data_IF_078843579054
#
_entry.id   IF_078843579054
#
_cell.length_a   1.000
_cell.length_b   1.000
_cell.length_c   1.000
_cell.angle_alpha   90.00
_cell.angle_beta   90.00
_cell.angle_gamma   90.00
#
_symmetry.space_group_name_H-M   'P 1'
#
loop_
_entity.id
_entity.type
_entity.pdbx_description
1 polymer ?
#
# COMPACT_ATOMS: atom_id res chain seq x y z
N UNK A 1 16.81 19.90 -30.55
CA UNK A 1 16.65 19.43 -28.59
C UNK A 1 15.22 20.11 -27.96
N UNK A 2 14.85 18.83 -27.32
CA UNK A 2 13.43 19.35 -26.20
C UNK A 2 13.94 19.87 -24.97
N UNK A 3 13.61 20.93 -24.80
CA UNK A 3 13.43 21.85 -23.52
C UNK A 3 12.33 21.01 -22.64
N UNK A 4 12.74 20.64 -21.58
CA UNK A 4 11.47 19.85 -20.61
C UNK A 4 12.42 20.94 -18.95
N UNK A 5 11.06 21.43 -18.68
CA UNK A 5 11.15 22.11 -17.65
C UNK A 5 10.96 21.49 -16.07
N UNK A 6 11.57 21.45 -15.61
CA UNK A 6 11.16 20.39 -14.02
C UNK A 6 11.07 21.62 -13.04
N UNK A 7 9.57 21.22 -12.34
CA UNK A 7 9.81 21.60 -11.39
C UNK A 7 9.95 21.15 -9.77
N UNK A 8 10.72 21.44 -9.67
CA UNK A 8 12.05 20.99 -8.05
C UNK A 8 11.36 21.25 -6.80
N UNK A 9 10.13 22.14 -6.70
CA UNK A 9 10.24 22.31 -5.47
C UNK A 9 8.90 21.71 -4.90
N UNK A 10 9.35 21.21 -3.88
CA UNK A 10 7.82 20.24 -2.84
C UNK A 10 6.90 21.55 -2.05
N UNK A 11 5.85 20.96 -1.85
CA UNK A 11 4.88 22.01 -1.27
C UNK A 11 5.14 21.82 0.32
N UNK A 12 5.23 23.54 0.18
CA UNK A 12 5.09 23.90 2.13
C UNK A 12 4.57 22.17 2.79
N UNK A 13 5.11 21.92 3.53
CA UNK A 13 4.54 20.65 4.66
C UNK A 13 5.25 19.32 4.14
N UNK A 14 5.31 19.16 3.23
CA UNK A 14 5.77 18.08 2.97
C UNK A 14 7.12 17.10 3.57
N UNK A 15 6.74 16.78 4.58
CA UNK A 15 7.86 15.85 5.44
C UNK A 15 8.46 14.50 4.65
N UNK A 16 9.86 14.11 4.99
CA UNK A 16 10.18 13.46 4.21
C UNK A 16 9.55 11.99 4.55
N UNK A 17 9.88 10.52 3.75
CA UNK A 17 9.24 9.35 3.78
C UNK A 17 10.39 8.76 4.57
N UNK A 18 10.42 8.08 5.61
CA UNK A 18 10.99 7.78 6.54
C UNK A 18 11.33 6.59 6.07
N UNK A 19 12.83 5.93 5.51
CA UNK A 19 12.99 4.75 4.59
C UNK A 19 13.71 3.81 5.34
N UNK A 20 12.91 2.16 6.00
CA UNK A 20 13.63 1.70 6.61
C UNK A 20 14.07 0.81 5.71
N UNK A 21 15.49 -0.28 5.51
CA UNK A 21 15.66 -1.23 4.95
C UNK A 21 15.97 -2.33 5.68
N UNK A 22 15.53 -3.77 5.19
CA UNK A 22 15.94 -4.52 6.71
C UNK A 22 15.65 -5.75 5.68
N UNK A 23 15.58 -7.21 6.98
CA UNK A 23 14.69 -8.66 6.30
C UNK A 23 13.47 -8.54 6.55
N UNK A 24 12.50 -9.07 5.84
CA UNK A 24 11.42 -9.06 6.11
C UNK A 24 10.98 -9.87 7.02
N UNK A 25 10.28 -9.12 8.21
CA UNK A 25 9.74 -10.25 9.44
C UNK A 25 8.30 -9.64 9.63
N UNK A 26 7.42 -10.67 10.09
CA UNK A 26 5.91 -10.73 10.63
C UNK A 26 5.99 -9.80 11.41
N UNK A 27 6.70 -9.56 12.42
CA UNK A 27 6.87 -8.79 13.79
C UNK A 27 7.37 -7.17 12.60
N UNK A 28 8.07 -6.90 12.39
CA UNK A 28 7.97 -5.27 11.80
C UNK A 28 6.84 -4.95 10.70
N UNK A 29 6.81 -6.33 9.68
CA UNK A 29 4.92 -5.83 9.14
C UNK A 29 4.26 -5.58 10.10
N UNK A 30 3.41 -6.12 11.25
CA UNK A 30 2.80 -6.05 11.58
C UNK A 30 2.50 -4.92 12.43
N UNK A 31 3.64 -4.31 13.27
CA UNK A 31 4.01 -3.35 13.72
C UNK A 31 3.69 -2.06 12.61
N UNK A 32 4.37 -2.20 11.74
CA UNK A 32 3.90 -0.78 10.52
C UNK A 32 2.67 -0.55 9.98
N UNK A 33 2.11 -2.03 10.25
CA UNK A 33 1.05 -1.33 9.53
C UNK A 33 0.04 -1.11 10.65
N UNK A 34 0.14 -1.40 11.92
CA UNK A 34 -0.58 -1.09 13.24
C UNK A 34 -0.34 0.87 13.50
N UNK A 35 0.55 0.79 13.50
CA UNK A 35 1.12 2.11 13.42
C UNK A 35 0.27 3.16 12.31
N UNK A 36 0.44 2.77 11.19
CA UNK A 36 -0.52 3.62 10.29
C UNK A 36 -1.70 3.55 10.51
N UNK A 37 -2.49 1.93 10.77
CA UNK A 37 -3.96 2.29 11.47
C UNK A 37 -4.56 2.94 12.38
N UNK A 38 -3.95 3.49 13.40
CA UNK A 38 -3.70 4.04 14.45
C UNK A 38 -3.66 5.38 14.13
N UNK A 39 -2.83 6.11 13.08
CA UNK A 39 -3.17 7.38 12.49
C UNK A 39 -4.42 7.59 11.09
N UNK A 40 -5.40 6.75 11.71
CA UNK A 40 -6.35 6.55 10.34
C UNK A 40 -5.75 6.39 8.80
N UNK A 41 -4.54 6.10 8.66
CA UNK A 41 -4.05 6.15 7.15
C UNK A 41 -4.57 4.57 6.54
N UNK A 42 -3.79 4.77 5.69
CA UNK A 42 -3.83 3.59 4.73
C UNK A 42 -2.28 2.46 3.79
N UNK A 43 -2.02 1.17 4.25
CA UNK A 43 -1.44 0.71 3.73
C UNK A 43 -1.57 0.22 2.47
N UNK A 44 -0.65 0.32 1.32
CA UNK A 44 0.08 -0.27 0.37
C UNK A 44 0.51 -1.13 0.53
N UNK A 45 0.69 -2.45 0.15
CA UNK A 45 1.45 -3.72 0.40
C UNK A 45 1.85 -4.45 -0.99
N UNK A 46 2.88 -4.36 -1.41
CA UNK A 46 3.34 -4.96 -3.00
C UNK A 46 3.99 -6.16 -2.91
N UNK A 47 3.27 -6.46 -3.75
CA UNK A 47 3.77 -8.29 -4.05
C UNK A 47 3.62 -8.75 -5.44
N UNK A 48 5.10 -8.92 -5.84
CA UNK A 48 4.71 -8.93 -7.16
C UNK A 48 4.81 -9.91 -7.95
N UNK A 49 4.16 -10.85 -7.25
CA UNK A 49 3.71 -12.13 -7.45
C UNK A 49 2.30 -12.33 -7.72
N UNK A 50 1.24 -12.71 -8.98
CA UNK A 50 -0.31 -12.48 -8.77
C UNK A 50 -0.43 -13.96 -8.14
N UNK A 51 0.10 -14.46 -9.11
CA UNK A 51 0.02 -16.44 -8.55
C UNK A 51 -0.63 -16.68 -7.19
N UNK A 52 1.12 -15.82 -6.17
CA UNK A 52 1.21 -15.97 -4.39
C UNK A 52 -0.04 -14.71 -3.72
N UNK A 53 -0.17 -13.51 -4.72
CA UNK A 53 -0.89 -12.55 -3.73
C UNK A 53 -2.33 -12.91 -2.74
N UNK A 54 -2.75 -13.78 -2.97
CA UNK A 54 -3.63 -13.76 -2.46
C UNK A 54 -2.95 -14.47 -0.82
N UNK A 55 -2.23 -15.92 -1.01
CA UNK A 55 -1.94 -16.15 0.12
C UNK A 55 -0.73 -15.20 0.74
N UNK A 56 -0.23 -13.77 0.69
CA UNK A 56 0.08 -12.95 1.16
C UNK A 56 -0.53 -11.94 1.76
N UNK A 57 -2.10 -12.31 1.06
CA UNK A 57 -2.97 -10.82 1.85
C UNK A 57 -3.53 -11.46 2.65
N UNK A 58 -3.81 -13.32 2.68
CA UNK A 58 -4.20 -13.93 3.91
C UNK A 58 -3.35 -14.00 5.22
N UNK A 59 -2.05 -14.17 4.91
CA UNK A 59 -0.99 -13.91 6.01
C UNK A 59 -1.27 -12.55 6.71
N UNK A 60 -1.53 -11.82 5.58
CA UNK A 60 -1.41 -9.91 6.72
C UNK A 60 -2.39 -9.97 7.30
N UNK A 61 -3.84 -10.59 6.65
CA UNK A 61 -5.62 -10.58 7.50
C UNK A 61 -5.15 -11.59 8.75
N UNK A 62 -4.37 -12.96 8.75
CA UNK A 62 -3.98 -13.03 9.94
C UNK A 62 -2.71 -12.52 10.85
N UNK A 63 -2.38 -11.38 10.50
CA UNK A 63 -1.21 -10.73 11.25
C UNK A 63 -1.50 -9.73 12.13
N UNK A 64 -2.77 -8.98 11.46
CA UNK A 64 -3.63 -8.21 11.71
C UNK A 64 -5.10 -8.12 11.34
N UNK A 65 -5.79 -8.39 12.15
CA UNK A 65 -7.08 -9.70 11.63
C UNK A 65 -8.18 -8.08 11.77
N UNK A 66 -7.90 -6.75 12.19
CA UNK A 66 -8.35 -5.54 12.58
C UNK A 66 -8.02 -4.46 11.18
N UNK A 67 -7.26 -4.95 10.34
CA UNK A 67 -6.97 -4.41 8.82
C UNK A 67 -8.01 -5.14 7.55
N UNK A 68 -8.68 -4.15 7.09
CA UNK A 68 -9.61 -4.55 5.92
C UNK A 68 -8.32 -4.47 5.22
N UNK A 69 -8.14 -6.43 4.01
CA UNK A 69 -7.26 -5.91 3.33
C UNK A 69 -7.73 -6.68 1.89
N UNK A 70 -7.35 -5.77 1.17
CA UNK A 70 -8.13 -6.15 -0.52
C UNK A 70 -7.00 -6.27 -1.28
N UNK A 71 -7.22 -6.89 -2.56
CA UNK A 71 -6.13 -7.42 -3.59
C UNK A 71 -6.03 -6.26 -4.68
N UNK A 72 -5.62 -5.99 -5.45
CA UNK A 72 -5.87 -5.04 -7.00
C UNK A 72 -4.48 -5.81 -7.58
N UNK A 73 -4.62 -6.40 -9.01
CA UNK A 73 -3.46 -6.36 -9.53
C UNK A 73 -3.98 -6.30 -11.54
N UNK A 74 -3.20 -6.29 -12.55
CA UNK A 74 -3.26 -6.22 -13.57
C UNK A 74 -4.00 -7.13 -14.11
N UNK A 75 -4.25 -8.77 -13.88
CA UNK A 75 -5.39 -10.16 -13.92
C UNK A 75 -6.60 -9.63 -13.78
N UNK A 76 -6.79 -8.77 -13.41
CA UNK A 76 -8.40 -8.51 -12.68
C UNK A 76 -8.99 -8.08 -13.95
N UNK A 77 -10.33 -7.59 -13.74
CA UNK A 77 -10.76 -7.24 -14.59
C UNK A 77 -11.03 -5.27 -14.50
N UNK A 78 -11.40 -4.66 -15.39
CA UNK A 78 -10.97 -3.21 -15.48
C UNK A 78 -11.67 -2.68 -14.45
N UNK A 79 -13.77 -3.22 -14.50
CA UNK A 79 -14.35 -2.62 -13.50
C UNK A 79 -13.99 -2.98 -11.99
N UNK A 80 -13.22 -4.24 -12.09
CA UNK A 80 -13.05 -4.76 -10.61
C UNK A 80 -11.82 -3.74 -9.60
N UNK A 81 -10.88 -3.88 -10.83
CA UNK A 81 -9.45 -2.84 -10.09
C UNK A 81 -9.87 -2.04 -9.82
N UNK A 82 -10.71 -0.99 -10.77
CA UNK A 82 -11.47 0.43 -10.39
C UNK A 82 -12.18 0.64 -9.41
N UNK A 83 -13.27 -0.46 -8.88
CA UNK A 83 -13.65 -0.22 -8.02
C UNK A 83 -12.99 -0.40 -6.45
N UNK A 84 -12.26 -1.70 -6.56
CA UNK A 84 -11.25 -1.48 -5.07
C UNK A 84 -10.44 -0.63 -4.98
N UNK A 85 -9.92 0.24 -6.14
CA UNK A 85 -8.91 1.91 -5.87
C UNK A 85 -10.18 2.63 -5.28
N UNK A 86 -11.33 2.88 -5.93
CA UNK A 86 -12.44 3.63 -5.32
C UNK A 86 -12.44 3.21 -3.78
N UNK A 87 -12.66 2.16 -3.45
CA UNK A 87 -13.27 1.92 -2.01
C UNK A 87 -12.02 2.14 -1.16
N UNK A 88 -10.72 1.76 -1.74
CA UNK A 88 -9.50 2.00 -1.16
C UNK A 88 -9.62 3.64 -0.99
N UNK A 89 -9.65 4.44 -1.94
CA UNK A 89 -9.78 6.10 -1.57
C UNK A 89 -10.65 6.43 -0.57
N UNK A 90 -11.89 5.83 -0.82
CA UNK A 90 -13.30 6.28 -0.15
C UNK A 90 -13.02 5.69 1.73
N UNK A 91 -12.46 4.92 1.73
CA UNK A 91 -11.42 4.14 3.15
C UNK A 91 -13.23 3.69 3.58
N UNK A 92 -13.66 2.85 2.51
CA UNK A 92 -14.50 1.61 2.14
C UNK A 92 -13.74 0.16 2.93
#
# INVERSE_FOLDING_TARGET
IRETSTLATPPEERHPVLTYVGPYTDRQTSAAIRRELMREGQVFFVHNRVSTIERTAAKIRELVPEARVEVAHGQMSENRLEQIIVDFWEKR
#
